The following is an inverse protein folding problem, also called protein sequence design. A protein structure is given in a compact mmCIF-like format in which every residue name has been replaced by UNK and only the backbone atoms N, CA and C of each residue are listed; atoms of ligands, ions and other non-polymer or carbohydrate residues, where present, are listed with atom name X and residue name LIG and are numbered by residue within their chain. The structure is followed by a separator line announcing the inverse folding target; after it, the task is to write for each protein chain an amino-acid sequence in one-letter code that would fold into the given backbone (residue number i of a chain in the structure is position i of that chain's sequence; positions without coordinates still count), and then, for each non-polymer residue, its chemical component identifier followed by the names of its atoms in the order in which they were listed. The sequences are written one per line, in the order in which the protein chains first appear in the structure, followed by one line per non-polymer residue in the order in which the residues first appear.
data_IF_956650859501
#
_entry.id   IF_956650859501
#
_cell.length_a   1.000
_cell.length_b   1.000
_cell.length_c   1.000
_cell.angle_alpha   90.00
_cell.angle_beta   90.00
_cell.angle_gamma   90.00
#
_symmetry.space_group_name_H-M   'P 1'
#
loop_
_entity.id
_entity.type
_entity.pdbx_description
1 polymer ?
#
# COMPACT_ATOMS: atom_id res chain seq x y z
N UNK A 1 11.97 5.04 10.69
CA UNK A 1 12.45 4.11 10.31
C UNK A 1 11.45 3.52 9.06
N UNK A 2 12.21 2.43 8.23
CA UNK A 2 11.96 1.71 7.17
C UNK A 2 11.76 0.07 7.58
N UNK A 3 10.73 -0.43 7.97
CA UNK A 3 10.57 -1.78 8.34
C UNK A 3 10.08 -2.81 7.41
N UNK A 4 10.77 -3.55 6.83
CA UNK A 4 10.94 -4.78 5.88
C UNK A 4 10.41 -6.06 6.73
N UNK A 5 9.27 -6.62 5.69
CA UNK A 5 9.40 -7.61 6.60
C UNK A 5 9.86 -8.57 4.35
N UNK A 6 10.94 -9.88 4.99
CA UNK A 6 11.50 -10.30 3.85
C UNK A 6 11.52 -12.09 4.19
N UNK A 7 11.97 -12.53 2.77
CA UNK A 7 12.33 -13.87 3.14
C UNK A 7 14.04 -14.11 2.70
N UNK A 8 14.46 -15.24 3.17
CA UNK A 8 16.08 -14.96 3.09
C UNK A 8 16.18 -16.57 3.49
N UNK A 9 16.53 -17.39 2.72
CA UNK A 9 16.98 -18.69 2.82
C UNK A 9 16.07 -19.69 2.66
N UNK A 10 14.49 -19.51 2.52
CA UNK A 10 13.14 -19.80 2.93
C UNK A 10 12.39 -19.58 4.31
N UNK A 11 13.29 -18.63 4.95
CA UNK A 11 13.05 -18.26 6.34
C UNK A 11 12.36 -16.66 6.27
N UNK A 12 10.69 -16.46 6.50
CA UNK A 12 10.47 -14.93 6.29
C UNK A 12 10.79 -14.11 7.82
N UNK A 13 10.95 -13.22 8.07
CA UNK A 13 11.60 -12.26 9.36
C UNK A 13 11.36 -10.71 8.95
N UNK A 14 11.52 -10.01 10.05
CA UNK A 14 11.47 -8.62 9.51
C UNK A 14 12.78 -8.07 10.01
N UNK A 15 13.32 -6.53 8.73
CA UNK A 15 14.87 -6.35 8.73
C UNK A 15 14.34 -4.78 8.56
N UNK A 16 15.17 -4.11 9.17
CA UNK A 16 15.39 -2.93 9.00
C UNK A 16 16.06 -2.18 7.54
N UNK A 17 15.67 -1.60 7.10
CA UNK A 17 15.74 -1.03 5.67
C UNK A 17 16.72 0.19 6.07
N UNK A 18 18.37 0.37 5.23
CA UNK A 18 19.02 1.04 5.66
C UNK A 18 19.62 1.47 4.29
N UNK A 19 20.29 2.88 3.78
CA UNK A 19 20.45 3.39 2.96
C UNK A 19 20.17 2.72 1.68
N UNK A 20 19.23 2.82 1.34
CA UNK A 20 18.31 2.32 0.35
C UNK A 20 17.83 3.35 -0.18
N UNK A 21 18.19 3.69 -1.82
CA UNK A 21 18.05 4.89 -2.63
C UNK A 21 16.14 4.66 -2.91
N UNK A 22 16.05 4.85 -4.02
CA UNK A 22 14.54 4.86 -4.45
C UNK A 22 14.25 3.45 -5.27
N UNK A 23 15.30 2.89 -5.95
CA UNK A 23 15.00 1.53 -6.34
C UNK A 23 15.15 0.67 -4.89
N UNK A 24 14.52 -0.54 -5.07
CA UNK A 24 14.66 -1.67 -3.92
C UNK A 24 15.85 -2.36 -3.87
N UNK A 25 16.35 -2.65 -5.53
CA UNK A 25 17.39 -3.25 -5.52
C UNK A 25 18.96 -2.97 -4.81
N UNK A 26 19.07 -1.79 -4.22
CA UNK A 26 20.23 -1.12 -3.72
C UNK A 26 20.06 -0.94 -2.42
N UNK A 27 21.08 -0.90 -1.50
CA UNK A 27 21.27 -0.65 0.30
C UNK A 27 21.04 -2.04 0.62
N UNK A 28 21.14 -1.99 1.82
CA UNK A 28 21.03 -3.37 3.30
C UNK A 28 19.31 -3.13 3.90
N UNK A 29 19.75 -4.56 4.08
CA UNK A 29 18.97 -4.90 5.48
C UNK A 29 19.47 -5.41 6.59
N UNK A 30 19.14 -4.15 7.89
CA UNK A 30 19.54 -5.10 9.06
C UNK A 30 18.33 -6.21 9.48
N UNK A 31 18.90 -7.22 9.73
CA UNK A 31 18.27 -8.44 9.91
C UNK A 31 18.55 -8.56 11.39
N UNK A 32 16.77 -7.80 12.00
CA UNK A 32 16.44 -8.21 12.95
C UNK A 32 16.07 -9.15 13.65
N UNK A 33 15.30 -10.25 13.17
CA UNK A 33 14.55 -11.12 13.11
C UNK A 33 15.56 -12.19 14.02
N UNK A 34 16.60 -12.29 13.02
CA UNK A 34 17.87 -13.49 13.08
C UNK A 34 18.14 -13.15 14.47
N UNK A 35 18.55 -12.21 14.89
CA UNK A 35 19.05 -11.34 16.04
C UNK A 35 18.10 -11.22 16.85
N UNK A 36 16.79 -11.68 17.07
CA UNK A 36 15.89 -11.63 18.16
C UNK A 36 14.85 -12.34 17.29
N UNK A 37 14.76 -14.30 17.56
CA UNK A 37 13.58 -14.55 17.19
C UNK A 37 12.53 -14.73 17.61
N UNK A 38 12.61 -14.23 18.50
CA UNK A 38 11.14 -13.75 19.49
C UNK A 38 10.41 -12.78 19.05
N UNK A 39 10.78 -12.40 17.62
CA UNK A 39 9.95 -10.81 17.33
C UNK A 39 8.92 -11.38 16.28
N UNK A 40 7.67 -10.83 15.93
CA UNK A 40 6.78 -11.52 15.43
C UNK A 40 7.19 -11.83 13.47
N UNK A 41 7.07 -12.32 12.73
CA UNK A 41 7.25 -12.35 11.17
C UNK A 41 6.28 -11.13 10.41
N UNK A 42 5.78 -10.30 11.03
CA UNK A 42 4.54 -9.84 10.22
C UNK A 42 4.59 -8.18 11.01
N UNK A 43 4.68 -6.87 10.15
CA UNK A 43 4.57 -5.54 10.77
C UNK A 43 3.13 -5.33 11.57
N UNK A 44 2.20 -5.92 11.02
CA UNK A 44 0.94 -5.87 11.98
C UNK A 44 0.88 -6.11 13.27
N UNK A 45 1.35 -7.84 13.44
CA UNK A 45 1.64 -8.06 14.71
C UNK A 45 2.46 -7.31 15.47
N UNK A 46 3.57 -7.01 14.81
CA UNK A 46 4.35 -6.22 15.94
C UNK A 46 3.71 -4.50 16.28
N UNK A 47 2.93 -4.08 15.56
CA UNK A 47 2.49 -2.86 15.98
C UNK A 47 1.41 -2.87 17.27
N UNK A 48 0.62 -4.27 16.52
CA UNK A 48 0.02 -4.49 17.78
C UNK A 48 0.42 -5.04 19.13
N UNK A 49 1.59 -5.43 19.39
CA UNK A 49 2.32 -5.40 20.80
C UNK A 49 2.39 -4.22 21.22
N UNK A 50 2.71 -3.23 20.27
CA UNK A 50 2.85 -2.02 20.28
C UNK A 50 4.45 -1.39 21.13
N UNK A 51 5.55 -2.62 21.04
CA UNK A 51 7.01 -1.99 21.14
C UNK A 51 7.42 -2.23 19.39
N UNK A 52 7.37 -1.23 18.92
CA UNK A 52 7.96 -0.90 17.89
C UNK A 52 9.55 -0.65 17.82
N UNK A 53 10.15 -0.04 19.18
CA UNK A 53 11.13 0.51 20.34
C UNK A 53 12.56 -0.53 20.23
N UNK A 54 11.98 -2.21 20.26
CA UNK A 54 12.53 -3.05 19.88
C UNK A 54 13.59 -3.61 18.54
N UNK A 55 13.35 -2.65 17.69
CA UNK A 55 13.34 -3.14 16.39
C UNK A 55 15.05 -2.54 16.52
N UNK A 56 15.06 -1.13 16.85
CA UNK A 56 16.09 -0.49 17.43
C UNK A 56 16.92 -0.67 18.08
N UNK A 57 16.84 -1.73 19.15
CA UNK A 57 17.89 -2.28 20.17
C UNK A 57 18.47 -3.11 19.37
N UNK A 58 17.45 -4.13 18.81
CA UNK A 58 18.11 -5.21 18.13
C UNK A 58 19.00 -5.01 17.00
N UNK A 59 18.96 -3.86 16.10
CA UNK A 59 19.81 -3.71 15.13
C UNK A 59 21.19 -3.58 15.53
N UNK A 60 21.55 -2.64 16.20
CA UNK A 60 22.99 -2.60 16.43
C UNK A 60 24.13 -4.09 16.90
N UNK A 61 23.15 -5.21 16.90
CA UNK A 61 23.91 -6.16 16.65
C UNK A 61 23.37 -7.25 15.61
N UNK A 62 22.67 -6.95 14.93
CA UNK A 62 22.28 -7.97 14.20
C UNK A 62 22.71 -7.86 12.44
N UNK A 63 22.90 -8.89 11.84
CA UNK A 63 23.80 -9.24 10.44
C UNK A 63 23.10 -7.87 9.66
N UNK A 64 23.83 -7.78 8.92
CA UNK A 64 23.43 -6.95 7.42
C UNK A 64 23.85 -7.83 5.98
N UNK A 65 22.45 -8.10 5.48
CA UNK A 65 22.32 -8.44 3.98
C UNK A 65 22.09 -7.57 3.02
N UNK A 66 22.58 -7.47 1.97
CA UNK A 66 22.13 -6.90 0.42
C UNK A 66 20.63 -7.02 0.49
N UNK A 67 19.79 -5.60 -0.45
CA UNK A 67 18.41 -5.98 -0.07
C UNK A 67 18.37 -6.51 -1.86
N UNK A 68 18.77 -6.98 -2.84
CA UNK A 68 18.88 -7.83 -3.63
C UNK A 68 18.94 -9.10 -3.70
N UNK A 69 19.90 -9.23 -2.19
CA UNK A 69 19.86 -10.99 -1.59
C UNK A 69 18.64 -11.48 -1.23
N UNK A 70 17.88 -10.85 -1.00
CA UNK A 70 16.71 -11.05 0.30
C UNK A 70 14.99 -11.35 -0.78
N UNK A 71 13.88 -11.44 -1.49
CA UNK A 71 12.75 -11.48 -1.16
C UNK A 71 11.91 -10.36 -0.02
N UNK A 72 11.84 -9.34 -0.79
CA UNK A 72 10.75 -8.74 -0.14
C UNK A 72 9.21 -8.82 0.14
N UNK A 73 9.00 -9.01 1.24
CA UNK A 73 7.43 -9.70 1.10
C UNK A 73 6.19 -8.37 1.51
N UNK A 74 5.32 -8.57 1.69
CA UNK A 74 4.05 -7.67 1.80
C UNK A 74 4.34 -7.05 3.40
N UNK A 75 4.63 -6.21 3.98
CA UNK A 75 4.74 -5.52 5.30
C UNK A 75 3.92 -5.53 6.25
N UNK A 76 2.62 -5.77 6.14
CA UNK A 76 1.54 -6.44 6.95
C UNK A 76 0.90 -7.43 5.72
N UNK A 77 0.77 -9.10 5.27
CA UNK A 77 0.72 -9.94 5.13
C UNK A 77 -1.14 -10.28 5.61
N UNK A 78 -1.85 -10.07 6.90
CA UNK A 78 -2.32 -10.17 7.17
C UNK A 78 -3.39 -9.05 8.02
N UNK A 79 -3.35 -7.95 6.73
CA UNK A 79 -4.11 -6.74 7.65
C UNK A 79 -5.45 -7.00 8.18
N UNK A 80 -5.82 -6.74 10.06
CA UNK A 80 -7.12 -6.44 10.46
C UNK A 80 -8.21 -6.13 9.68
N UNK A 81 -7.91 -5.07 9.07
CA UNK A 81 -8.95 -4.57 7.70
C UNK A 81 -8.08 -3.95 6.41
N UNK A 82 -8.33 -3.83 5.41
CA UNK A 82 -7.94 -3.29 4.06
C UNK A 82 -9.26 -2.54 3.74
N UNK A 83 -8.88 -0.92 4.51
CA UNK A 83 -10.10 0.28 3.78
C UNK A 83 -9.27 0.49 2.29
N UNK A 84 -10.35 0.98 1.50
CA UNK A 84 -10.24 1.98 0.58
C UNK A 84 -10.65 2.96 0.61
N UNK A 85 -10.59 3.79 -0.37
CA UNK A 85 -11.33 5.03 -0.84
C UNK A 85 -11.26 5.84 -2.25
N UNK A 86 -12.56 5.75 -2.70
CA UNK A 86 -12.63 5.82 -3.71
C UNK A 86 -13.23 7.14 -4.14
N UNK A 87 -12.22 7.94 -5.20
CA UNK A 87 -12.36 9.40 -5.83
C UNK A 87 -12.76 10.35 -5.04
N UNK A 88 -11.43 9.78 -4.57
CA UNK A 88 -10.24 10.95 -3.27
C UNK A 88 -9.60 12.25 -3.72
N UNK A 89 -9.45 11.89 -5.35
CA UNK A 89 -8.14 12.81 -5.99
C UNK A 89 -9.72 13.68 -7.22
N UNK A 90 -9.11 15.18 -7.22
CA UNK A 90 -10.43 15.96 -8.05
C UNK A 90 -10.45 15.82 -9.13
N UNK A 91 -8.93 15.35 -10.03
CA UNK A 91 -8.53 15.38 -11.50
C UNK A 91 -9.09 13.94 -11.73
N UNK A 92 -8.95 12.96 -10.64
CA UNK A 92 -9.52 11.21 -10.98
C UNK A 92 -11.20 11.34 -11.09
N UNK A 93 -11.91 12.21 -10.24
CA UNK A 93 -13.34 12.71 -9.92
C UNK A 93 -13.76 12.50 -11.71
N UNK A 94 -12.51 14.20 -12.56
CA UNK A 94 -12.96 14.61 -13.18
C UNK A 94 -12.81 13.72 -14.66
N UNK A 95 -11.72 12.27 -14.61
CA UNK A 95 -11.33 11.50 -15.44
C UNK A 95 -12.63 10.60 -15.75
N UNK A 96 -13.16 10.27 -14.72
CA UNK A 96 -13.96 9.26 -14.51
C UNK A 96 -15.58 9.87 -15.28
N UNK A 97 -15.99 11.68 -15.17
CA UNK A 97 -16.99 11.75 -15.31
C UNK A 97 -17.87 11.50 -14.39
N UNK A 98 -17.17 11.18 -13.11
CA UNK A 98 -18.17 11.61 -11.41
C UNK A 98 -18.08 12.78 -11.32
N UNK A 99 -19.34 13.17 -10.58
CA UNK A 99 -19.56 13.72 -9.69
C UNK A 99 -18.65 13.93 -8.10
N UNK A 100 -17.69 14.92 -7.68
CA UNK A 100 -17.02 15.15 -6.22
C UNK A 100 -18.38 14.53 -5.16
N UNK A 101 -18.00 13.38 -4.46
CA UNK A 101 -18.51 12.84 -3.22
C UNK A 101 -18.93 13.70 -2.01
N UNK A 102 -19.76 13.74 -1.30
CA UNK A 102 -20.31 14.51 -0.45
C UNK A 102 -19.48 13.98 1.08
N UNK A 103 -19.08 12.58 1.12
CA UNK A 103 -18.51 12.21 1.95
C UNK A 103 -17.73 11.35 0.98
N UNK A 104 -16.92 10.57 2.03
CA UNK A 104 -15.44 9.57 1.46
C UNK A 104 -16.18 8.39 0.94
N UNK A 105 -15.61 7.90 0.01
CA UNK A 105 -16.61 6.50 -0.55
C UNK A 105 -15.66 5.23 0.10
N UNK A 106 -15.90 4.92 1.01
CA UNK A 106 -15.38 3.85 1.64
C UNK A 106 -15.49 2.16 1.26
N UNK A 107 -14.67 1.78 0.88
CA UNK A 107 -15.02 0.11 0.46
C UNK A 107 -13.90 -0.37 0.75
N UNK A 108 -14.42 -2.02 1.34
CA UNK A 108 -13.09 -2.91 1.80
C UNK A 108 -12.54 -3.85 0.53
N UNK A 109 -10.83 -4.37 0.57
CA UNK A 109 -10.48 -5.21 0.41
C UNK A 109 -10.40 -6.47 0.96
N UNK A 110 -10.34 -7.62 0.48
CA UNK A 110 -10.43 -8.73 1.09
C UNK A 110 -9.22 -8.94 1.47
N UNK A 111 -8.56 -9.45 2.55
CA UNK A 111 -6.89 -9.58 2.87
C UNK A 111 -6.44 -10.57 2.26
N UNK A 112 -7.39 -11.30 1.12
CA UNK A 112 -6.15 -12.40 0.75
C UNK A 112 -5.39 -11.87 -0.70
N UNK A 113 -6.05 -10.26 -0.77
CA UNK A 113 -5.79 -9.82 -2.35
C UNK A 113 -3.93 -9.60 -2.23
N UNK A 114 -3.98 -8.78 -0.79
CA UNK A 114 -2.92 -8.25 -0.63
C UNK A 114 -1.58 -9.82 -1.18
N UNK A 115 -0.40 -8.41 -1.57
CA UNK A 115 0.83 -9.58 -2.15
C UNK A 115 2.10 -8.72 -1.77
N UNK A 116 3.18 -8.94 -1.88
CA UNK A 116 4.35 -7.93 -1.75
C UNK A 116 4.91 -7.41 -3.01
N UNK A 117 6.38 -6.73 -3.03
CA UNK A 117 6.97 -6.36 -4.24
C UNK A 117 7.32 -7.80 -5.15
N UNK A 118 7.31 -7.59 -6.20
CA UNK A 118 8.01 -9.05 -7.44
C UNK A 118 6.91 -9.81 -7.20
N UNK A 119 5.57 -9.95 -6.55
CA UNK A 119 4.64 -11.10 -6.32
C UNK A 119 4.10 -10.52 -7.59
N UNK A 120 3.36 -11.63 -8.70
CA UNK A 120 2.88 -11.38 -9.20
C UNK A 120 1.18 -11.10 -9.53
N UNK A 121 0.31 -9.77 -10.39
CA UNK A 121 -0.73 -9.57 -10.04
C UNK A 121 -1.38 -10.66 -11.30
N UNK A 122 -2.34 -11.38 -11.06
CA UNK A 122 -3.09 -12.17 -11.33
C UNK A 122 -4.35 -11.58 -12.85
N UNK A 123 -3.87 -11.57 -13.72
CA UNK A 123 -5.20 -11.39 -14.75
C UNK A 123 -6.20 -12.61 -14.42
N UNK A 124 -7.37 -12.36 -13.71
CA UNK A 124 -8.56 -13.18 -14.00
C UNK A 124 -8.55 -13.79 -15.18
N UNK A 125 -9.35 -15.63 -15.22
CA UNK A 125 -9.71 -15.91 -16.48
C UNK A 125 -11.04 -15.32 -16.65
N UNK A 126 -11.78 -15.29 -15.20
CA UNK A 126 -13.42 -14.94 -15.54
C UNK A 126 -13.28 -13.75 -15.89
N UNK A 127 -12.71 -12.78 -16.01
CA UNK A 127 -12.69 -11.00 -16.31
C UNK A 127 -11.35 -10.35 -16.61
N UNK A 128 -10.60 -11.17 -17.92
CA UNK A 128 -9.63 -10.93 -18.48
C UNK A 128 -9.04 -9.47 -18.74
N UNK A 129 -10.10 -8.64 -19.32
CA UNK A 129 -9.72 -7.33 -20.26
C UNK A 129 -10.28 -6.03 -19.64
N UNK A 130 -10.39 -6.07 -18.51
CA UNK A 130 -10.57 -4.77 -17.55
C UNK A 130 -9.44 -4.72 -16.36
N UNK A 131 -8.62 -5.17 -16.05
CA UNK A 131 -8.06 -5.32 -15.10
C UNK A 131 -6.85 -3.72 -14.73
N UNK A 132 -6.94 -3.39 -13.57
CA UNK A 132 -6.25 -1.80 -14.09
C UNK A 132 -5.66 -1.26 -12.73
N UNK A 133 -4.69 -0.43 -12.71
CA UNK A 133 -3.54 0.09 -12.00
C UNK A 133 -4.23 1.36 -11.29
N UNK A 134 -4.79 1.07 -9.85
CA UNK A 134 -4.23 2.32 -9.11
C UNK A 134 -3.20 2.59 -8.04
N UNK A 135 -2.32 4.04 -8.54
CA UNK A 135 -1.22 3.72 -7.53
C UNK A 135 -1.78 4.70 -6.36
N UNK A 136 -1.55 4.38 -5.00
CA UNK A 136 -1.74 4.68 -3.83
C UNK A 136 -1.15 4.73 -2.57
N UNK A 137 -1.22 6.10 -1.75
CA UNK A 137 -0.45 6.32 -0.54
C UNK A 137 -1.06 5.35 0.34
N UNK A 138 -0.58 4.66 1.07
CA UNK A 138 -1.14 3.26 2.22
C UNK A 138 -1.19 4.21 3.21
N UNK A 139 -2.12 4.37 4.20
CA UNK A 139 -1.82 4.97 5.71
C UNK A 139 -1.91 3.55 6.35
N UNK A 140 -0.96 3.23 7.16
CA UNK A 140 -1.32 2.12 8.15
C UNK A 140 -1.42 2.38 9.66
N UNK A 141 -2.75 2.30 10.51
CA UNK A 141 -2.70 2.66 11.77
C UNK A 141 -2.25 2.07 13.01
N UNK A 142 -1.71 2.62 13.79
CA UNK A 142 -0.09 2.04 14.84
C UNK A 142 -1.43 1.99 16.21
N UNK A 143 -2.04 2.51 16.59
CA UNK A 143 -2.86 2.47 17.62
C UNK A 143 -4.02 2.84 17.74
N UNK A 144 -4.94 1.63 18.59
CA UNK A 144 -6.52 0.94 18.21
C UNK A 144 -7.12 2.19 18.79
N UNK A 145 -7.85 2.79 18.07
CA UNK A 145 -8.78 3.94 18.17
C UNK A 145 -9.89 4.20 17.48
N UNK A 146 -10.86 5.18 18.21
CA UNK A 146 -11.90 5.23 17.96
C UNK A 146 -12.47 6.66 18.30
N UNK A 147 -13.38 7.09 17.23
CA UNK A 147 -14.07 8.34 17.41
C UNK A 147 -12.56 9.55 17.60
N UNK A 148 -11.59 9.22 16.79
CA UNK A 148 -10.29 10.45 16.93
C UNK A 148 -10.76 11.62 16.40
N UNK A 149 -10.16 12.72 16.33
CA UNK A 149 -10.36 13.81 15.69
C UNK A 149 -9.71 14.20 15.04
N UNK A 150 -9.49 15.10 14.10
CA UNK A 150 -8.66 15.17 12.82
C UNK A 150 -7.42 15.81 13.85
N UNK A 151 -7.35 16.26 14.74
CA UNK A 151 -6.32 16.57 15.21
C UNK A 151 -5.03 16.24 16.29
N UNK A 152 -6.27 14.84 16.37
CA UNK A 152 -5.49 13.79 17.15
C UNK A 152 -5.12 12.58 16.25
N UNK A 153 -5.62 12.39 15.17
CA UNK A 153 -5.40 11.38 14.17
C UNK A 153 -3.59 11.19 13.76
N UNK A 154 -3.27 11.91 13.78
CA UNK A 154 -1.44 11.64 13.58
C UNK A 154 -0.52 10.97 14.51
N UNK A 155 -1.37 11.02 15.76
CA UNK A 155 -1.16 10.52 17.02
C UNK A 155 -1.16 8.34 16.48
N UNK A 156 -1.98 8.50 15.98
CA UNK A 156 -2.44 6.62 15.70
C UNK A 156 -2.19 6.24 14.56
N UNK A 157 -1.35 6.92 13.78
CA UNK A 157 -0.94 6.32 12.54
C UNK A 157 0.44 5.58 12.89
N UNK A 158 1.01 4.70 12.31
CA UNK A 158 2.32 3.63 12.77
C UNK A 158 2.85 4.38 11.53
N UNK A 159 3.12 4.79 10.28
CA UNK A 159 3.43 4.87 8.93
C UNK A 159 2.67 4.70 7.92
N UNK A 160 3.61 4.83 6.61
CA UNK A 160 3.23 4.62 5.51
C UNK A 160 3.54 4.04 4.35
N UNK A 161 2.90 3.35 3.47
CA UNK A 161 4.00 2.55 2.47
C UNK A 161 2.81 3.33 1.10
N UNK A 162 3.46 2.24 -0.01
CA UNK A 162 2.54 2.21 -0.81
C UNK A 162 1.48 1.15 -1.40
N UNK A 163 0.65 1.53 -1.97
CA UNK A 163 -0.50 0.49 -2.60
C UNK A 163 -1.08 0.60 -3.87
N UNK A 164 -0.85 -0.61 -4.54
CA UNK A 164 -1.88 -0.50 -5.68
C UNK A 164 -2.79 -1.17 -5.35
N UNK A 165 -4.18 -0.42 -5.43
CA UNK A 165 -5.84 -0.77 -5.32
C UNK A 165 -5.99 -1.64 -6.69
N UNK A 166 -5.77 -2.27 -7.38
CA UNK A 166 -5.88 -2.94 -8.53
C UNK A 166 -7.36 -3.57 -8.32
N UNK A 167 -7.87 -3.26 -9.62
CA UNK A 167 -9.39 -2.90 -9.82
C UNK A 167 -9.52 -3.87 -11.18
N UNK A 168 -10.54 -4.52 -11.48
CA UNK A 168 -11.53 -4.79 -12.52
C UNK A 168 -12.44 -4.65 -12.13
N UNK A 169 -12.46 -3.38 -13.70
CA UNK A 169 -13.77 -2.39 -13.81
C UNK A 169 -14.85 -2.94 -14.14
N UNK A 170 -15.58 -3.72 -14.53
CA UNK A 170 -16.93 -4.41 -15.43
C UNK A 170 -17.16 -4.92 -13.94
N UNK A 171 -16.29 -5.69 -12.86
CA UNK A 171 -16.85 -6.25 -11.83
C UNK A 171 -17.14 -5.24 -10.71
N UNK A 172 -16.10 -3.92 -10.86
CA UNK A 172 -16.13 -2.74 -9.69
C UNK A 172 -17.38 -2.49 -9.87
N UNK A 173 -18.03 -2.07 -11.12
CA UNK A 173 -19.05 -1.40 -11.54
C UNK A 173 -20.66 -1.96 -11.51
N UNK A 174 -20.24 -3.13 -11.38
CA UNK A 174 -21.39 -3.93 -11.29
C UNK A 174 -22.43 -4.06 -9.98
N UNK A 175 -21.78 -3.68 -9.09
CA UNK A 175 -22.81 -3.43 -7.67
C UNK A 175 -21.78 -1.93 -6.46
N UNK A 176 -22.95 -1.26 -6.00
CA UNK A 176 -22.45 -0.28 -5.68
C UNK A 176 -21.90 -0.53 -4.31
N UNK A 177 -21.26 -1.53 -4.41
CA UNK A 177 -20.07 -1.57 -2.92
C UNK A 177 -18.71 -2.20 -3.37
N UNK A 178 -18.33 -2.36 -4.63
CA UNK A 178 -17.46 -2.21 -5.36
C UNK A 178 -16.32 -3.39 -5.03
N UNK A 179 -16.65 -4.11 -3.84
CA UNK A 179 -16.13 -5.26 -3.30
C UNK A 179 -15.47 -6.48 -4.50
N UNK A 180 -16.09 -6.95 -5.10
CA UNK A 180 -16.23 -8.08 -6.13
C UNK A 180 -14.94 -7.78 -7.31
N UNK A 181 -15.14 -6.26 -7.36
CA UNK A 181 -14.36 -5.81 -8.43
C UNK A 181 -12.85 -4.90 -7.66
N UNK A 182 -12.39 -5.04 -6.55
CA UNK A 182 -11.39 -4.39 -5.70
C UNK A 182 -10.92 -5.65 -4.63
N UNK A 183 -11.24 -6.81 -4.84
CA UNK A 183 -10.70 -7.65 -4.01
C UNK A 183 -10.11 -9.40 -4.52
N UNK A 184 -10.12 -9.19 -5.86
CA UNK A 184 -9.65 -10.52 -6.44
C UNK A 184 -8.20 -10.57 -5.62
N UNK A 185 -8.09 -12.19 -5.66
CA UNK A 185 -6.16 -12.59 -4.85
C UNK A 185 -5.26 -12.13 -5.73
N UNK A 186 -4.11 -11.58 -5.21
CA UNK A 186 -2.83 -10.47 -5.80
C UNK A 186 -3.87 -9.15 -5.63
N UNK A 187 -4.34 -8.92 -6.02
CA UNK A 187 -4.81 -7.60 -6.33
C UNK A 187 -4.86 -6.19 -5.30
N UNK A 188 -4.20 -6.36 -4.48
CA UNK A 188 -3.87 -5.52 -3.16
C UNK A 188 -1.98 -5.66 -3.01
N UNK A 189 -1.44 -5.01 -4.11
CA UNK A 189 0.17 -5.30 -4.09
C UNK A 189 0.28 -4.04 -2.66
N UNK A 190 1.19 -4.36 -2.04
CA UNK A 190 1.64 -3.08 -0.83
C UNK A 190 2.93 -3.61 -0.26
N UNK A 191 3.91 -2.38 -0.23
CA UNK A 191 5.05 -2.39 0.15
C UNK A 191 5.91 -0.91 -0.73
N UNK A 192 7.42 -1.01 -0.49
CA UNK A 192 8.16 -2.25 -0.37
C UNK A 192 8.53 -2.37 0.97
N UNK A 193 8.09 -1.47 2.15
CA UNK A 193 8.47 -1.13 3.37
C UNK A 193 7.23 -0.69 4.15
N UNK A 194 7.42 -0.59 5.35
CA UNK A 194 7.05 0.20 6.50
C UNK A 194 7.82 1.37 6.48
N UNK A 195 7.14 2.82 5.93
CA UNK A 195 8.13 3.87 6.59
C UNK A 195 7.24 4.76 8.04
N UNK A 196 8.16 4.50 9.09
CA UNK A 196 7.09 5.11 10.21
C UNK A 196 7.50 6.45 10.30
N UNK A 197 6.17 6.96 10.82
CA UNK A 197 5.26 8.50 10.49
C UNK A 197 6.39 9.51 11.17
N UNK A 198 7.34 9.29 11.68
CA UNK A 198 8.42 10.04 11.97
C UNK A 198 9.20 10.31 11.07
N UNK A 199 9.23 9.60 9.96
CA UNK A 199 10.50 9.73 8.93
C UNK A 199 9.79 10.88 7.86
N UNK A 200 8.52 10.64 7.80
CA UNK A 200 7.73 11.64 6.96
C UNK A 200 6.92 12.68 7.60
N UNK A 201 7.80 14.10 7.36
CA UNK A 201 7.50 15.50 7.96
C UNK A 201 6.04 15.60 7.32
N UNK A 202 5.21 15.51 6.02
CA UNK A 202 3.98 15.47 6.11
C UNK A 202 3.42 15.09 4.37
N UNK A 203 2.62 13.52 5.09
CA UNK A 203 2.07 13.14 4.25
C UNK A 203 1.13 13.52 2.90
N UNK A 204 0.46 14.71 3.10
CA UNK A 204 -0.10 15.19 1.95
C UNK A 204 1.10 16.13 1.30
N UNK A 205 2.28 16.06 1.18
CA UNK A 205 3.53 16.63 0.23
C UNK A 205 3.98 15.97 -0.06
N UNK A 206 3.57 14.79 -0.93
CA UNK A 206 4.43 13.82 -1.51
C UNK A 206 4.15 13.20 -2.74
N UNK A 207 4.99 13.46 -3.71
CA UNK A 207 4.86 12.92 -5.22
C UNK A 207 4.12 11.74 -5.61
N UNK A 208 3.35 11.01 -6.18
CA UNK A 208 2.87 9.62 -6.90
C UNK A 208 3.06 9.68 -7.77
N UNK A 209 3.52 8.31 -8.15
CA UNK A 209 3.66 8.15 -9.94
C UNK A 209 3.91 7.08 -10.21
N UNK A 210 3.13 6.15 -11.34
CA UNK A 210 2.76 5.37 -11.60
C UNK A 210 3.15 4.94 -13.49
N UNK A 211 3.85 3.94 -13.51
CA UNK A 211 4.31 3.13 -14.49
C UNK A 211 3.87 2.21 -15.24
N UNK A 212 2.99 1.98 -16.44
CA UNK A 212 3.19 0.30 -16.54
C UNK A 212 3.95 0.57 -17.99
N UNK A 213 4.54 -0.65 -17.97
CA UNK A 213 5.41 -1.19 -18.83
C UNK A 213 6.35 0.23 -19.42
N UNK A 214 7.12 0.35 -18.41
CA UNK A 214 7.86 1.73 -18.61
C UNK A 214 7.13 3.27 -19.14
N UNK A 215 5.84 3.20 -19.04
CA UNK A 215 5.05 4.30 -19.48
C UNK A 215 4.39 5.08 -18.66
N UNK A 216 5.29 6.36 -18.65
CA UNK A 216 4.29 7.62 -16.92
C UNK A 216 2.64 7.38 -17.66
N UNK A 217 2.00 6.64 -16.37
CA UNK A 217 0.46 7.04 -16.35
C UNK A 217 -0.43 7.74 -15.49
N UNK A 218 0.87 7.75 -13.91
CA UNK A 218 -0.17 8.55 -13.01
C UNK A 218 1.57 9.46 -12.75
N UNK A 219 0.60 11.02 -12.20
CA UNK A 219 1.60 12.20 -11.83
C UNK A 219 1.04 12.99 -11.30
N UNK A 220 1.13 12.73 -9.77
CA UNK A 220 0.72 13.36 -9.16
C UNK A 220 1.25 13.46 -7.77
N UNK A 221 0.42 14.71 -7.15
CA UNK A 221 0.80 14.86 -5.49
C UNK A 221 -0.32 14.80 -4.53
N UNK A 222 0.10 13.93 -3.23
CA UNK A 222 -1.28 13.85 -2.46
C UNK A 222 -1.81 15.35 -1.56
N UNK A 223 -1.24 15.99 -1.71
CA UNK A 223 -1.78 17.24 -1.58
C UNK A 223 -3.38 17.67 -2.02
N UNK A 224 -3.65 16.81 -3.65
CA UNK A 224 -4.40 16.90 -4.71
C UNK A 224 -5.44 15.86 -3.81
N UNK A 225 -5.23 15.11 -2.52
CA UNK A 225 -6.59 14.75 -2.00
C UNK A 225 -7.92 15.78 -2.04
N UNK A 226 -9.00 14.90 -2.06
CA UNK A 226 -9.87 15.60 -1.64
C UNK A 226 -10.48 15.61 -0.02
N UNK A 227 -10.45 14.59 0.50
CA UNK A 227 -10.25 14.28 2.10
C UNK A 227 -8.73 14.05 2.13
N UNK A 228 -8.55 14.51 3.01
CA UNK A 228 -7.11 14.50 3.55
C UNK A 228 -6.90 12.95 4.51
N UNK A 229 -5.50 12.40 4.92
CA UNK A 229 -5.39 11.28 5.62
C UNK A 229 -5.84 11.67 6.89
N UNK A 230 -6.00 12.93 7.62
CA UNK A 230 -6.25 13.05 9.08
C UNK A 230 -7.48 13.02 9.16
N UNK A 231 -8.30 13.66 8.49
CA UNK A 231 -10.05 13.77 8.18
C UNK A 231 -10.63 12.23 7.67
N UNK A 232 -9.79 11.36 6.86
CA UNK A 232 -10.21 9.99 6.38
C UNK A 232 -9.89 8.91 8.00
N UNK A 233 -8.95 9.40 8.69
CA UNK A 233 -8.89 8.59 9.99
C UNK A 233 -10.50 8.97 11.01
N UNK A 234 -10.04 10.61 11.02
CA UNK A 234 -11.69 10.31 11.69
C UNK A 234 -12.88 10.58 11.71
N UNK A 235 -13.28 10.26 9.43
CA UNK A 235 -14.74 9.63 9.57
C UNK A 235 -14.62 8.27 9.79
N UNK A 236 -13.87 7.54 9.12
CA UNK A 236 -13.63 6.01 9.44
C UNK A 236 -13.98 5.38 10.80
N UNK A 237 -12.74 6.43 11.85
CA UNK A 237 -12.65 6.27 13.54
C UNK A 237 -14.27 6.24 13.90
N UNK A 238 -14.84 7.05 13.51
CA UNK A 238 -16.46 7.66 13.76
C UNK A 238 -17.31 6.43 13.66
N UNK A 239 -17.43 5.56 12.90
CA UNK A 239 -18.35 4.92 12.68
C UNK A 239 -17.74 2.87 13.44
N UNK A 240 -16.27 3.03 13.48
CA UNK A 240 -15.88 1.39 13.99
C UNK A 240 -14.70 2.15 14.22
N UNK A 241 -14.03 0.87 15.32
CA UNK A 241 -12.89 0.67 15.94
C UNK A 241 -11.73 0.56 14.39
N UNK A 242 -11.36 1.60 14.51
CA UNK A 242 -9.38 0.92 13.79
C UNK A 242 -8.71 0.62 14.82
N UNK A 243 -7.91 -0.90 14.54
CA UNK A 243 -7.02 -1.89 14.85
C UNK A 243 -5.79 -1.35 13.81
N UNK A 244 -4.78 -1.67 15.22
CA UNK A 244 -3.40 -1.71 14.58
C UNK A 244 -2.83 -3.00 13.96
N UNK A 245 -2.18 -2.49 12.28
CA UNK A 245 -1.50 -2.55 11.33
C UNK A 245 -3.56 -2.90 10.22
N UNK A 246 -4.12 -2.14 10.48
CA UNK A 246 -5.42 -1.66 9.75
C UNK A 246 -4.47 -0.92 8.35
N UNK A 247 -4.65 -0.99 7.27
CA UNK A 247 -4.44 -0.81 6.19
C UNK A 247 -5.72 0.44 5.73
N UNK A 248 -5.10 2.06 5.16
CA UNK A 248 -6.20 2.43 4.53
C UNK A 248 -5.29 3.38 3.31
N UNK A 249 -5.92 2.40 2.24
CA UNK A 249 -5.59 2.90 0.85
C UNK A 249 -6.36 4.30 0.17
N UNK A 250 -5.69 5.42 0.56
CA UNK A 250 -6.14 6.77 0.20
C UNK A 250 -7.21 7.79 -0.75
N UNK A 251 -6.97 6.42 -1.98
CA UNK A 251 -7.29 7.10 -3.29
C UNK A 251 -6.24 6.98 -4.46
N UNK A 252 -6.95 7.17 -5.78
CA UNK A 252 -5.85 6.98 -6.89
C UNK A 252 -5.65 8.10 -7.78
N UNK A 253 -4.67 9.07 -7.85
CA UNK A 253 -4.98 10.42 -9.07
C UNK A 253 -5.51 9.79 -10.12
N UNK A 254 -5.73 10.69 -11.46
CA UNK A 254 -5.96 10.87 -12.34
C UNK A 254 -4.74 9.85 -13.34
N UNK A 255 -5.22 9.23 -14.89
CA UNK A 255 -4.19 8.43 -15.25
C UNK A 255 -4.60 7.12 -15.31
N UNK A 256 -5.59 6.31 -15.12
CA UNK A 256 -6.00 5.16 -14.69
C UNK A 256 -6.46 4.54 -16.05
N UNK A 257 -5.85 3.12 -16.34
CA UNK A 257 -5.89 2.95 -17.70
C UNK A 257 -7.67 2.68 -18.25
N UNK A 258 -7.97 2.80 -17.72
CA UNK A 258 -9.76 2.21 -18.24
C UNK A 258 -10.18 3.85 -18.39
N UNK A 259 -9.90 5.24 -18.12
CA UNK A 259 -10.28 6.59 -18.55
C UNK A 259 -9.20 6.60 -19.73
N UNK A 260 -8.48 6.17 -20.43
CA UNK A 260 -7.76 5.96 -21.53
C UNK A 260 -8.46 6.03 -22.71
N UNK A 261 -7.97 6.70 -23.87
CA UNK A 261 -8.45 6.36 -25.25
C UNK A 261 -7.54 5.88 -26.38
N UNK A 262 -7.08 4.78 -26.67
CA UNK A 262 -7.93 3.37 -26.43
C UNK A 262 -7.72 2.75 -25.09
N UNK A 263 -8.76 2.46 -23.96
CA UNK A 263 -8.25 1.75 -22.86
C UNK A 263 -6.83 1.01 -22.64
N UNK A 264 -6.30 1.69 -21.21
CA UNK A 264 -4.60 1.18 -20.67
C UNK A 264 -4.60 0.35 -19.98
N UNK A 265 -5.77 -0.57 -20.16
CA UNK A 265 -5.53 -1.73 -18.72
C UNK A 265 -4.81 -2.59 -19.02
N UNK A 266 -3.97 -3.29 -17.92
CA UNK A 266 -2.86 -4.42 -17.73
C UNK A 266 -3.57 -5.40 -17.91
N UNK A 267 -2.43 -6.20 -18.89
CA UNK A 267 -2.50 -7.50 -19.65
C UNK A 267 -0.91 -8.42 -18.83
N UNK A 268 -2.14 -9.89 -18.69
CA UNK A 268 -0.23 -10.63 -18.55
C UNK A 268 0.81 -10.34 -19.49
N UNK A 269 2.02 -10.14 -18.70
CA UNK A 269 3.38 -9.57 -19.48
C UNK A 269 3.49 -8.30 -19.53
N UNK A 270 2.69 -7.53 -18.48
CA UNK A 270 2.81 -6.02 -18.54
C UNK A 270 3.90 -5.80 -16.52
N UNK A 271 4.17 -5.08 -16.71
CA UNK A 271 5.07 -4.77 -15.48
C UNK A 271 4.33 -2.79 -14.71
N UNK A 272 3.47 -3.46 -13.89
CA UNK A 272 3.47 -1.96 -12.84
C UNK A 272 4.16 -1.66 -11.89
N UNK A 273 4.73 -0.46 -11.99
CA UNK A 273 5.78 0.30 -10.92
C UNK A 273 5.17 1.73 -10.29
N UNK A 274 4.74 1.49 -9.00
CA UNK A 274 4.52 2.87 -8.49
C UNK A 274 5.66 3.31 -7.65
N UNK A 275 5.59 4.56 -7.30
CA UNK A 275 6.62 5.28 -6.73
C UNK A 275 6.26 6.65 -6.03
N UNK A 276 6.45 6.63 -4.49
CA UNK A 276 6.13 7.59 -3.79
C UNK A 276 7.37 8.05 -3.13
N UNK A 277 7.27 9.66 -3.45
CA UNK A 277 8.31 10.18 -2.43
C UNK A 277 8.60 9.80 -1.49
N UNK A 278 9.93 9.36 -1.49
CA UNK A 278 10.44 9.05 0.70
C UNK A 278 10.19 8.20 0.71
N UNK A 279 9.08 7.20 0.30
CA UNK A 279 8.23 5.79 0.69
C UNK A 279 9.12 4.75 0.29
N UNK A 280 9.76 4.83 -1.18
CA UNK A 280 10.12 4.53 -2.52
C UNK A 280 9.31 3.53 -3.70
N UNK A 281 9.49 2.30 -3.54
CA UNK A 281 9.17 1.86 -5.26
C UNK A 281 8.33 0.51 -4.74
N UNK A 282 7.18 0.16 -5.44
CA UNK A 282 6.65 -1.20 -5.57
C UNK A 282 6.49 -0.81 -7.01
N UNK A 283 6.65 -2.53 -7.22
CA UNK A 283 6.76 -3.20 -8.72
C UNK A 283 6.62 -4.01 -8.69
N UNK A 284 5.49 -4.89 -9.72
CA UNK A 284 4.75 -6.26 -9.50
C UNK A 284 4.72 -6.13 -11.12
N UNK A 285 5.24 -7.78 -11.81
CA UNK A 285 4.61 -8.36 -12.47
C UNK A 285 3.66 -8.36 -13.03
N UNK A 286 2.90 -8.31 -14.12
CA UNK A 286 1.66 -8.71 -14.12
C UNK A 286 1.54 -10.56 -14.92
N UNK A 287 1.06 -11.17 -14.40
CA UNK A 287 0.79 -12.51 -14.71
C UNK A 287 -0.67 -13.07 -15.29
N UNK A 288 -0.66 -14.21 -16.55
CA UNK A 288 -1.78 -14.91 -16.17
C UNK A 288 -1.89 -15.72 -14.84
N UNK A 289 -3.37 -15.63 -14.94
CA UNK A 289 -4.33 -16.94 -13.76
C UNK A 289 -3.55 -17.99 -13.85
N UNK A 290 -2.89 -18.68 -13.17
CA UNK A 290 -2.33 -20.50 -13.48
C UNK A 290 -3.56 -20.93 -14.01
#
# INVERSE_FOLDING_TARGET
MKIARFTEGGTTRLGLVVAAGAATDTGEIIDVGSADPSLPTDVGVLLASGDLTRLGRTAGTAARLALSAVKLEAPIAQPPTFLAIGLNYADHVAESGMTKPAAPVVFNKQITCVIGPGDGVEIPTAAPDWVDYEGELGVVIGTRCRNVSVADAPSVVAGYMIVNDVSVRDWQRATPTMTMGKSWDTHGPTGPWLVTADEIADPHDLGIRTWVDGELRQDASTKQMITNCWELIAHLSTAFTLLPGTIIATGTPAGVGFAMDPPGCMKAGSTVRIEIDQLGVLENPVIAQP
#
